data_IF_136394138840
#
_entry.id   IF_136394138840
#
_cell.length_a   1.000
_cell.length_b   1.000
_cell.length_c   1.000
_cell.angle_alpha   90.00
_cell.angle_beta   90.00
_cell.angle_gamma   90.00
#
_symmetry.space_group_name_H-M   'P 1'
#
loop_
_entity.id
_entity.type
_entity.pdbx_description
1 polymer ?
#
# COMPACT_ATOMS: atom_id res chain seq x y z
N UNK A 1 -4.29 -6.29 -20.24
CA UNK A 1 -5.20 -6.11 -19.41
C UNK A 1 -5.70 -4.88 -18.85
N UNK A 2 -6.81 -4.48 -19.52
CA UNK A 2 -7.69 -3.47 -19.03
C UNK A 2 -8.62 -4.20 -18.63
N UNK A 3 -8.88 -5.33 -17.85
CA UNK A 3 -9.96 -6.26 -16.86
C UNK A 3 -9.99 -5.67 -15.34
N UNK A 4 -9.71 -5.14 -14.96
CA UNK A 4 -9.61 -4.76 -13.54
C UNK A 4 -9.73 -3.08 -13.15
N UNK A 5 -10.35 -2.23 -13.91
CA UNK A 5 -10.87 -0.95 -13.88
C UNK A 5 -12.14 -1.49 -12.74
N UNK A 6 -12.17 -0.46 -11.91
CA UNK A 6 -11.22 0.74 -11.24
C UNK A 6 -10.20 -0.07 -10.85
N UNK A 7 -8.81 0.59 -10.74
CA UNK A 7 -7.95 0.40 -10.35
C UNK A 7 -8.36 0.43 -7.97
N UNK A 8 -6.53 -0.51 -7.72
CA UNK A 8 -7.05 -0.59 -6.37
C UNK A 8 -8.13 0.82 -5.42
N UNK A 9 -7.37 1.26 -5.71
CA UNK A 9 -7.74 2.87 -4.20
C UNK A 9 -9.33 3.74 -5.14
N UNK A 10 -9.02 3.64 -6.17
CA UNK A 10 -10.77 4.39 -6.90
C UNK A 10 -11.57 3.19 -6.12
N UNK A 11 -11.60 1.81 -6.73
CA UNK A 11 -12.30 0.92 -6.15
C UNK A 11 -12.58 0.64 -5.04
N UNK A 12 -11.61 1.08 -3.65
CA UNK A 12 -11.77 1.10 -2.19
C UNK A 12 -12.43 2.61 -2.09
N UNK A 13 -12.20 4.27 -2.74
CA UNK A 13 -12.75 4.85 -2.70
C UNK A 13 -14.35 4.52 -2.80
N UNK A 14 -14.92 4.18 -3.90
CA UNK A 14 -16.36 3.79 -4.31
C UNK A 14 -17.06 3.02 -3.22
N UNK A 15 -16.50 1.98 -2.50
CA UNK A 15 -16.54 1.23 -1.59
C UNK A 15 -17.31 1.74 -0.48
N UNK A 16 -15.88 2.57 -0.09
CA UNK A 16 -16.43 3.28 1.41
C UNK A 16 -17.34 4.25 1.23
N UNK A 17 -17.60 4.73 -0.01
CA UNK A 17 -18.75 5.63 -0.64
C UNK A 17 -20.27 4.84 0.16
N UNK A 18 -20.03 3.67 -0.52
CA UNK A 18 -21.31 2.90 -0.49
C UNK A 18 -21.88 2.33 0.85
N UNK A 19 -20.35 2.13 1.49
CA UNK A 19 -20.65 1.66 3.00
C UNK A 19 -21.00 3.07 3.92
N UNK A 20 -20.38 3.87 3.20
CA UNK A 20 -20.83 5.37 4.09
C UNK A 20 -22.36 6.26 4.16
N UNK A 21 -22.91 5.72 2.45
CA UNK A 21 -24.15 6.47 2.26
C UNK A 21 -25.79 6.51 3.03
N UNK A 22 -25.32 5.96 4.40
CA UNK A 22 -26.01 5.76 5.03
C UNK A 22 -26.77 6.80 6.34
N UNK A 23 -25.59 8.25 6.92
CA UNK A 23 -26.07 9.04 7.30
C UNK A 23 -26.59 10.70 6.40
N UNK A 24 -27.58 11.31 7.08
CA UNK A 24 -28.34 12.06 6.31
C UNK A 24 -27.51 13.16 6.31
N UNK A 25 -26.47 13.67 6.93
CA UNK A 25 -25.52 15.10 6.78
C UNK A 25 -24.55 14.81 5.77
N UNK A 26 -24.08 13.60 5.32
CA UNK A 26 -23.14 13.44 4.25
C UNK A 26 -23.20 12.66 3.56
N UNK A 27 -24.45 12.70 2.35
CA UNK A 27 -24.80 11.68 1.24
C UNK A 27 -23.68 11.47 0.34
N UNK A 28 -23.31 10.77 -0.15
CA UNK A 28 -21.96 9.78 -0.11
C UNK A 28 -22.17 10.21 -1.94
N UNK A 29 -22.36 11.88 -2.48
CA UNK A 29 -22.68 12.11 -3.74
C UNK A 29 -21.56 12.11 -4.38
N UNK A 30 -21.36 11.54 -5.88
CA UNK A 30 -20.19 11.55 -6.74
C UNK A 30 -19.65 13.10 -6.72
N UNK A 31 -18.44 13.37 -6.01
CA UNK A 31 -17.52 14.22 -6.47
C UNK A 31 -16.51 14.05 -7.55
N UNK A 32 -16.37 15.25 -8.53
CA UNK A 32 -15.33 14.82 -9.80
C UNK A 32 -14.09 14.97 -9.04
N UNK A 33 -14.18 14.27 -8.26
CA UNK A 33 -12.27 13.75 -8.01
C UNK A 33 -11.31 12.63 -8.40
N UNK A 34 -10.80 13.02 -9.23
CA UNK A 34 -10.14 12.00 -9.44
C UNK A 34 -8.72 11.58 -8.94
N UNK A 35 -8.92 10.03 -8.01
CA UNK A 35 -7.98 9.25 -7.08
C UNK A 35 -6.73 9.50 -7.97
N UNK A 36 -6.15 9.75 -7.88
CA UNK A 36 -4.76 9.28 -8.30
C UNK A 36 -4.27 7.85 -7.92
N UNK A 37 -3.71 6.36 -9.22
CA UNK A 37 -4.17 4.70 -8.84
C UNK A 37 -2.85 4.89 -7.66
N UNK A 38 -2.47 3.68 -7.31
CA UNK A 38 -1.06 3.60 -6.46
C UNK A 38 -0.25 3.30 -7.39
N UNK A 39 0.89 3.86 -6.49
CA UNK A 39 2.52 3.58 -7.15
C UNK A 39 2.89 2.24 -6.83
N UNK A 40 3.92 1.60 -7.27
CA UNK A 40 4.44 0.28 -7.08
C UNK A 40 4.61 0.01 -5.49
N UNK A 41 5.50 1.11 -4.73
CA UNK A 41 5.61 0.62 -3.80
C UNK A 41 4.29 0.55 -2.76
N UNK A 42 3.81 1.57 -2.87
CA UNK A 42 2.11 1.62 -2.25
C UNK A 42 1.32 0.06 -2.58
N UNK A 43 1.32 -0.16 -3.78
CA UNK A 43 0.90 -1.91 -3.93
C UNK A 43 1.61 -2.84 -2.99
N UNK A 44 3.24 -2.39 -3.00
CA UNK A 44 4.14 -3.45 -2.67
C UNK A 44 3.52 -3.83 -0.88
N UNK A 45 3.39 -2.65 -0.62
CA UNK A 45 3.23 -2.32 1.08
C UNK A 45 1.68 -2.68 1.17
N UNK A 46 0.93 -2.45 0.26
CA UNK A 46 -0.70 -3.34 0.38
C UNK A 46 -0.74 -4.55 0.59
N UNK A 47 0.00 -5.01 -0.47
CA UNK A 47 0.11 -6.66 -0.60
C UNK A 47 0.59 -7.01 0.55
N UNK A 48 1.95 -6.64 0.94
CA UNK A 48 2.23 -7.13 2.01
C UNK A 48 1.42 -7.04 3.35
N UNK A 49 0.80 -5.81 3.70
CA UNK A 49 0.18 -6.21 4.84
C UNK A 49 -1.41 -6.37 4.74
N UNK A 50 -1.96 -6.94 3.51
CA UNK A 50 -3.38 -7.30 3.57
C UNK A 50 -2.88 -9.01 3.13
N UNK A 51 -1.96 -9.56 2.79
CA UNK A 51 -1.82 -10.74 2.74
C UNK A 51 -0.44 -11.33 3.15
N UNK A 52 1.08 -10.70 3.77
CA UNK A 52 1.58 -10.79 3.56
C UNK A 52 2.80 -11.60 3.01
N UNK A 53 1.96 -11.62 1.66
CA UNK A 53 3.02 -11.78 0.47
C UNK A 53 2.86 -10.56 -0.44
N UNK A 54 4.16 -10.55 -1.59
CA UNK A 54 3.91 -9.75 -2.66
C UNK A 54 4.54 -10.19 -3.85
N UNK A 55 4.17 -10.22 -5.26
CA UNK A 55 4.62 -10.54 -6.10
C UNK A 55 5.18 -10.00 -7.05
N UNK A 56 5.59 -8.53 -7.31
CA UNK A 56 6.37 -7.43 -7.51
C UNK A 56 7.67 -6.65 -7.07
N UNK A 57 7.80 -7.30 -6.17
CA UNK A 57 8.64 -6.63 -5.11
C UNK A 57 8.98 -6.99 -3.35
N UNK A 58 9.78 -7.09 -2.73
CA UNK A 58 9.87 -7.57 -1.32
C UNK A 58 9.91 -5.43 -0.46
N UNK A 59 8.96 -5.80 0.59
CA UNK A 59 9.44 -4.10 1.17
C UNK A 59 10.56 -3.40 1.80
N UNK A 60 11.26 -4.49 2.28
CA UNK A 60 12.60 -4.38 2.79
C UNK A 60 13.45 -3.30 1.45
N UNK A 61 12.67 -3.81 0.67
CA UNK A 61 13.63 -3.29 -0.69
C UNK A 61 13.88 -1.66 -0.78
N UNK A 62 12.53 -0.99 -0.26
CA UNK A 62 11.92 0.40 0.02
C UNK A 62 12.40 1.33 0.90
N UNK A 63 12.80 0.33 2.23
CA UNK A 63 13.25 0.79 3.04
C UNK A 63 14.88 0.75 3.70
N UNK A 64 15.51 -0.37 2.57
CA UNK A 64 16.69 -0.61 3.42
C UNK A 64 17.77 0.67 3.42
N UNK A 65 17.93 1.45 2.56
CA UNK A 65 18.25 2.88 2.69
C UNK A 65 18.40 3.74 3.58
N UNK A 66 17.15 3.76 3.99
CA UNK A 66 16.90 4.56 5.11
C UNK A 66 17.34 3.53 6.50
N UNK A 67 17.42 2.08 6.61
CA UNK A 67 17.82 1.54 7.61
C UNK A 67 18.99 1.54 7.07
N UNK A 68 19.68 1.08 6.99
CA UNK A 68 21.43 1.48 6.40
C UNK A 68 21.53 2.57 7.32
N UNK A 69 20.99 3.97 6.90
CA UNK A 69 21.53 5.38 7.34
C UNK A 69 21.74 5.38 8.98
N UNK A 70 20.73 4.64 9.56
CA UNK A 70 20.11 4.21 11.10
C UNK A 70 20.68 3.16 11.55
N UNK A 71 22.48 2.64 11.08
CA UNK A 71 22.75 1.43 11.52
C UNK A 71 22.00 0.52 11.39
N UNK A 72 20.64 0.18 11.32
CA UNK A 72 20.10 -1.12 11.94
C UNK A 72 20.46 -2.35 10.43
N UNK A 73 20.73 -3.36 11.40
CA UNK A 73 21.36 -4.23 10.73
C UNK A 73 20.26 -5.44 10.09
N UNK A 74 20.84 -5.69 8.74
CA UNK A 74 20.42 -6.49 8.19
C UNK A 74 20.29 -8.42 8.41
N UNK A 75 19.56 -9.34 8.09
CA UNK A 75 19.96 -10.57 8.56
C UNK A 75 20.80 -10.86 8.12
N UNK A 76 21.60 -10.49 7.43
CA UNK A 76 22.96 -11.02 6.46
C UNK A 76 23.95 -10.64 7.22
N UNK A 77 23.90 -9.35 7.88
CA UNK A 77 25.13 -9.22 8.67
C UNK A 77 24.80 -9.74 9.83
N UNK A 78 24.11 -10.92 10.41
CA UNK A 78 23.69 -10.94 12.10
C UNK A 78 25.34 -12.09 11.60
N UNK A 79 25.95 -12.47 10.97
CA UNK A 79 27.21 -13.36 11.40
C UNK A 79 28.42 -12.54 11.36
N UNK A 80 28.15 -11.32 11.47
CA UNK A 80 29.58 -9.74 11.38
C UNK A 80 29.29 -9.65 13.21
N UNK A 81 27.94 -9.87 13.48
CA UNK A 81 27.53 -9.38 14.80
C UNK A 81 28.14 -9.90 15.96
N UNK A 82 29.26 -8.94 17.08
CA UNK A 82 29.70 -10.29 17.98
C UNK A 82 28.79 -10.85 19.52
N UNK A 83 28.90 -11.47 19.82
CA UNK A 83 28.09 -12.35 20.87
C UNK A 83 28.28 -11.05 22.27
#
# INVERSE_FOLDING_TARGET
FEAFEPGRRQAAWAALRAAGDVLPLAPARHLPFDVEEMDEEELIFLDYLATGITVSGHPMEHIRDRLDEHGVASSADLEEVPD
#
